data_IF_786750578117
#
_entry.id   IF_786750578117
#
_cell.length_a   1.000
_cell.length_b   1.000
_cell.length_c   1.000
_cell.angle_alpha   90.00
_cell.angle_beta   90.00
_cell.angle_gamma   90.00
#
_symmetry.space_group_name_H-M   'P 1'
#
loop_
_entity.id
_entity.type
_entity.pdbx_description
1 polymer ?
#
# COMPACT_ATOMS: atom_id res chain seq x y z
N UNK A 1 6.11 5.48 -3.77
CA UNK A 1 6.84 4.25 -3.65
C UNK A 1 7.36 3.49 -4.54
N UNK A 2 7.61 3.65 -5.59
CA UNK A 2 8.31 3.12 -6.67
C UNK A 2 9.72 4.32 -7.12
N UNK A 3 9.99 4.88 -6.28
CA UNK A 3 10.63 6.14 -7.08
C UNK A 3 12.27 5.42 -5.91
N UNK A 4 13.31 5.63 -6.94
CA UNK A 4 14.94 5.29 -6.32
C UNK A 4 15.07 5.09 -5.14
N UNK A 5 14.88 6.04 -4.63
CA UNK A 5 15.08 6.81 -3.16
C UNK A 5 13.82 5.89 -2.04
N UNK A 6 12.79 6.00 -2.49
CA UNK A 6 11.96 5.12 -1.54
C UNK A 6 11.65 3.71 -1.80
N UNK A 7 12.83 3.12 -2.69
CA UNK A 7 13.35 1.83 -2.60
C UNK A 7 14.74 1.33 -2.39
N UNK A 8 15.41 2.55 -2.06
CA UNK A 8 16.51 2.25 -1.23
C UNK A 8 16.56 2.15 0.05
N UNK A 9 15.47 3.16 0.75
CA UNK A 9 15.15 3.42 2.07
C UNK A 9 14.73 2.38 2.66
N UNK A 10 13.34 1.80 1.87
CA UNK A 10 12.85 0.31 2.09
C UNK A 10 14.13 -0.93 2.40
N UNK A 11 15.01 -0.94 1.77
CA UNK A 11 15.84 -1.87 1.28
C UNK A 11 16.61 -1.88 2.81
N UNK A 12 16.78 -0.44 3.02
CA UNK A 12 18.02 -0.28 4.39
C UNK A 12 16.96 -0.90 5.40
N UNK A 13 15.67 -0.47 5.60
CA UNK A 13 15.20 -0.58 6.78
C UNK A 13 14.63 -2.31 6.81
N UNK A 14 14.93 -3.13 5.52
CA UNK A 14 14.46 -4.19 5.67
C UNK A 14 16.00 -5.09 6.37
N UNK A 15 17.05 -4.56 5.76
CA UNK A 15 18.41 -5.45 6.09
C UNK A 15 18.80 -4.60 7.58
N UNK A 16 18.67 -3.38 7.99
CA UNK A 16 19.02 -2.91 9.15
C UNK A 16 18.55 -2.95 10.24
N UNK A 17 16.86 -3.25 9.96
CA UNK A 17 15.84 -2.48 10.86
C UNK A 17 16.05 -3.46 12.26
N UNK A 18 16.43 -4.81 12.50
CA UNK A 18 16.29 -5.61 13.19
C UNK A 18 17.60 -5.23 14.35
N UNK A 19 18.97 -4.33 13.28
CA UNK A 19 19.93 -4.51 13.68
C UNK A 19 19.72 -2.99 14.92
N UNK A 20 18.64 -1.55 14.39
CA UNK A 20 18.40 -0.45 14.83
C UNK A 20 17.07 -0.77 14.43
N UNK A 21 16.53 -0.94 16.21
CA UNK A 21 15.20 -0.66 15.87
C UNK A 21 14.29 0.71 15.88
N UNK A 22 15.34 1.44 16.56
CA UNK A 22 14.55 3.20 16.33
C UNK A 22 14.16 3.40 14.95
N UNK A 23 15.14 3.16 13.45
CA UNK A 23 14.98 2.96 12.45
C UNK A 23 13.65 2.39 11.97
N UNK A 24 13.49 1.31 12.20
CA UNK A 24 12.17 0.56 11.60
C UNK A 24 11.16 1.40 12.54
N UNK A 25 11.37 1.98 13.72
CA UNK A 25 9.96 2.78 14.76
C UNK A 25 9.64 4.04 13.85
N UNK A 26 10.90 5.01 13.27
CA UNK A 26 11.09 6.06 12.81
C UNK A 26 10.07 5.67 11.39
N UNK A 27 10.89 4.53 10.30
CA UNK A 27 10.01 4.72 8.97
C UNK A 27 8.51 3.92 9.60
N UNK A 28 8.46 3.23 10.35
CA UNK A 28 6.67 2.73 10.28
C UNK A 28 5.80 3.63 10.59
N UNK A 29 6.31 4.58 11.64
CA UNK A 29 5.79 5.49 12.09
C UNK A 29 5.24 6.85 10.88
N UNK A 30 6.30 7.45 10.40
CA UNK A 30 6.54 8.17 9.06
C UNK A 30 5.57 8.07 7.93
N UNK A 31 5.87 6.76 7.71
CA UNK A 31 5.64 6.68 5.93
C UNK A 31 3.87 5.43 5.97
N UNK A 32 4.61 4.09 6.59
CA UNK A 32 3.34 3.09 6.37
C UNK A 32 1.87 2.97 6.95
N UNK A 33 2.23 3.88 8.61
CA UNK A 33 1.27 4.12 9.06
C UNK A 33 -0.03 5.03 8.96
N UNK A 34 0.89 6.24 9.15
CA UNK A 34 -0.03 7.61 8.60
C UNK A 34 -0.75 7.90 7.26
N UNK A 35 -0.10 7.24 5.88
CA UNK A 35 -0.69 6.42 4.50
C UNK A 35 -1.99 5.81 4.91
N UNK A 36 -1.72 4.69 5.37
CA UNK A 36 -2.81 3.67 5.89
C UNK A 36 -4.07 4.33 6.58
N UNK A 37 -3.97 5.18 8.01
CA UNK A 37 -4.69 6.00 8.29
C UNK A 37 -5.56 6.84 7.57
N UNK A 38 -4.86 7.32 6.54
CA UNK A 38 -5.76 8.44 5.60
C UNK A 38 -6.49 7.81 4.19
N UNK A 39 -6.12 6.60 3.89
CA UNK A 39 -6.56 5.67 3.10
C UNK A 39 -7.91 5.33 3.94
N UNK A 40 -7.68 4.81 5.21
CA UNK A 40 -9.07 4.05 5.63
C UNK A 40 -9.93 5.49 6.27
N UNK A 41 -9.78 6.36 6.69
CA UNK A 41 -10.64 7.60 6.50
C UNK A 41 -11.17 7.75 5.50
N UNK A 42 -10.56 7.80 4.41
CA UNK A 42 -11.20 8.07 2.88
C UNK A 42 -12.31 6.93 2.34
N UNK A 43 -11.96 5.37 3.24
CA UNK A 43 -12.62 4.76 2.41
C UNK A 43 -14.02 4.47 3.60
N UNK A 44 -13.89 4.86 4.77
CA UNK A 44 -15.14 4.73 5.72
C UNK A 44 -15.79 6.22 4.86
N UNK A 45 -14.87 7.17 4.88
CA UNK A 45 -16.75 8.02 3.99
C UNK A 45 -16.88 7.43 3.12
N UNK A 46 -16.31 6.70 1.83
CA UNK A 46 -17.07 5.93 0.84
C UNK A 46 -18.38 4.72 1.38
N UNK A 47 -18.03 4.09 2.81
CA UNK A 47 -18.97 3.07 3.31
C UNK A 47 -20.18 3.89 4.13
N UNK A 48 -20.48 4.96 4.34
CA UNK A 48 -21.02 5.86 5.10
C UNK A 48 -21.94 6.27 3.75
N UNK A 49 -21.10 6.67 2.61
CA UNK A 49 -22.28 6.97 1.07
C UNK A 49 -22.60 5.83 0.57
N UNK A 50 -22.61 4.34 1.01
CA UNK A 50 -22.73 3.39 0.93
C UNK A 50 -22.44 2.91 -0.65
N UNK A 51 -21.14 3.41 -1.02
CA UNK A 51 -20.15 3.67 -2.56
C UNK A 51 -19.92 2.47 -2.23
N UNK A 52 -18.78 1.60 -0.54
CA UNK A 52 -18.81 0.43 -0.36
C UNK A 52 -19.34 -0.18 0.90
N UNK A 53 -19.40 -1.20 0.63
CA UNK A 53 -19.99 -2.26 1.94
C UNK A 53 -19.43 -1.39 3.19
N UNK A 54 -20.00 -1.73 4.25
CA UNK A 54 -19.89 -1.36 5.60
C UNK A 54 -18.69 -2.58 6.29
N UNK A 55 -17.44 -1.67 6.68
CA UNK A 55 -15.99 -2.88 7.15
C UNK A 55 -15.26 -1.80 8.29
N UNK A 56 -14.82 -2.59 8.87
CA UNK A 56 -13.37 -1.86 9.65
C UNK A 56 -12.81 -1.30 8.42
N UNK A 57 -12.94 0.08 8.66
CA UNK A 57 -11.72 1.05 7.43
C UNK A 57 -10.14 0.80 7.37
N UNK A 58 -10.04 0.46 8.81
CA UNK A 58 -8.11 0.02 9.35
C UNK A 58 -7.87 -0.98 8.25
N UNK A 59 -8.66 -2.36 8.27
CA UNK A 59 -8.56 -3.53 7.59
C UNK A 59 -8.57 -3.41 6.42
N UNK A 60 -9.56 -2.90 5.85
CA UNK A 60 -9.99 -2.69 4.75
C UNK A 60 -8.68 -1.45 3.50
N UNK A 61 -8.25 -0.47 4.36
CA UNK A 61 -7.12 -0.23 3.96
C UNK A 61 -5.60 -0.44 4.06
N UNK A 62 -5.45 -1.15 5.26
CA UNK A 62 -4.73 -2.52 5.22
C UNK A 62 -4.14 -3.07 3.81
N UNK A 63 -5.36 -3.93 3.42
CA UNK A 63 -5.49 -4.70 2.68
C UNK A 63 -5.70 -3.97 1.01
N UNK A 64 -6.03 -2.65 1.07
CA UNK A 64 -5.68 -1.92 -0.52
C UNK A 64 -4.40 -1.79 -0.24
N UNK A 65 -3.80 -1.38 0.50
CA UNK A 65 -2.30 -1.07 0.47
C UNK A 65 -1.34 -2.24 -0.03
N UNK A 66 -1.91 -3.43 0.85
CA UNK A 66 -1.05 -4.45 0.72
C UNK A 66 -1.22 -4.88 -0.81
N UNK A 67 -2.16 -4.94 -1.31
CA UNK A 67 -2.28 -5.54 -2.93
C UNK A 67 -1.76 -4.51 -3.72
N UNK A 68 -1.73 -3.30 -3.88
CA UNK A 68 -0.88 -2.03 -4.54
C UNK A 68 0.57 -2.60 -4.83
N UNK A 69 0.88 -2.93 -3.50
CA UNK A 69 2.52 -3.40 -3.54
C UNK A 69 2.99 -4.52 -3.96
N UNK A 70 1.88 -5.38 -4.57
CA UNK A 70 2.39 -6.62 -4.58
C UNK A 70 2.72 -6.98 -5.82
N UNK A 71 3.13 -5.62 -6.87
CA UNK A 71 3.30 -5.48 -8.23
C UNK A 71 5.00 -5.11 -8.53
N UNK A 72 5.04 -3.71 -9.40
CA UNK A 72 6.37 -3.23 -9.87
C UNK A 72 6.91 -2.53 -8.25
N UNK A 73 6.35 -2.39 -7.12
CA UNK A 73 7.00 -2.22 -6.22
C UNK A 73 7.65 -3.21 -5.24
N UNK A 74 6.97 -4.65 -5.83
CA UNK A 74 7.70 -5.87 -4.78
C UNK A 74 8.85 -6.08 -5.53
N UNK A 75 8.51 -5.93 -7.25
CA UNK A 75 10.00 -6.39 -8.05
C UNK A 75 10.96 -5.44 -7.99
N UNK A 76 10.63 -4.34 -7.30
CA UNK A 76 11.81 -3.34 -7.44
C UNK A 76 12.32 -3.88 -6.31
N UNK A 77 11.51 -3.62 -5.15
CA UNK A 77 12.33 -4.23 -3.81
C UNK A 77 13.58 -5.30 -4.12
N UNK A 78 13.07 -6.04 -4.54
CA UNK A 78 13.69 -7.93 -4.33
C UNK A 78 14.43 -7.61 -5.51
N UNK A 79 15.04 -6.25 -6.70
CA UNK A 79 15.78 -6.07 -7.62
C UNK A 79 15.61 -6.61 -9.08
N UNK A 80 14.69 -7.01 -9.00
CA UNK A 80 13.83 -7.99 -10.15
C UNK A 80 13.59 -7.34 -11.62
N UNK A 81 13.58 -5.69 -10.77
CA UNK A 81 12.97 -4.85 -11.94
C UNK A 81 13.99 -3.64 -11.27
N UNK A 82 14.46 -2.87 -12.22
CA UNK A 82 15.71 -1.43 -12.30
C UNK A 82 14.38 -0.45 -12.40
N UNK A 83 13.29 -0.41 -13.12
CA UNK A 83 12.57 1.01 -12.95
C UNK A 83 10.81 0.38 -13.46
N UNK A 84 9.90 1.18 -13.00
CA UNK A 84 8.67 0.95 -12.98
C UNK A 84 8.40 1.99 -14.34
N UNK A 85 7.71 1.66 -15.30
CA UNK A 85 6.85 2.30 -16.05
C UNK A 85 5.68 3.10 -16.08
N UNK A 86 4.97 4.20 -16.26
CA UNK A 86 3.86 4.75 -15.79
C UNK A 86 3.17 3.56 -16.09
N UNK A 87 2.82 2.91 -17.24
CA UNK A 87 2.01 1.97 -18.03
C UNK A 87 2.07 0.86 -16.82
N UNK A 88 3.05 0.63 -16.37
CA UNK A 88 3.39 -0.69 -15.49
C UNK A 88 2.61 -0.45 -13.89
N UNK A 89 2.67 0.85 -13.66
CA UNK A 89 2.11 1.40 -12.44
C UNK A 89 0.21 1.36 -12.40
N UNK A 90 0.62 1.68 -14.02
CA UNK A 90 -0.97 1.91 -13.89
C UNK A 90 -2.12 0.34 -13.72
N UNK A 91 -1.36 -0.23 -14.73
CA UNK A 91 -1.69 -1.84 -14.48
C UNK A 91 -2.13 -2.81 -13.32
N UNK A 92 -1.32 -2.31 -11.83
CA UNK A 92 -0.72 -2.49 -10.76
C UNK A 92 -2.56 -1.95 -9.73
N UNK A 93 -1.92 -0.32 -10.23
CA UNK A 93 -3.63 0.29 -10.21
C UNK A 93 -4.82 -0.73 -10.18
N UNK A 94 -5.23 -0.48 -11.75
CA UNK A 94 -6.41 -1.08 -11.77
C UNK A 94 -6.65 -3.00 -11.58
N UNK A 95 -5.68 -3.48 -11.45
CA UNK A 95 -5.42 -4.87 -10.38
C UNK A 95 -5.77 -4.46 -9.22
N UNK A 96 -5.54 -3.98 -8.50
CA UNK A 96 -5.50 -3.57 -7.14
C UNK A 96 -7.26 -3.55 -7.04
N UNK A 97 -7.41 -2.54 -7.46
CA UNK A 97 -8.53 -2.14 -7.62
C UNK A 97 -9.85 -3.10 -7.83
N UNK A 98 -9.44 -3.75 -8.55
CA UNK A 98 -10.42 -4.81 -9.02
C UNK A 98 -10.50 -5.99 -8.12
N UNK A 99 -9.50 -6.56 -7.51
CA UNK A 99 -9.43 -6.86 -6.33
C UNK A 99 -10.47 -6.66 -5.43
N UNK A 100 -9.76 -5.33 -4.55
CA UNK A 100 -10.62 -4.58 -3.84
C UNK A 100 -12.04 -4.41 -4.04
N UNK A 101 -12.44 -3.86 -5.10
CA UNK A 101 -13.94 -3.52 -5.29
C UNK A 101 -14.97 -5.39 -5.06
N UNK A 102 -14.11 -6.20 -5.87
CA UNK A 102 -14.93 -7.54 -5.30
C UNK A 102 -14.73 -8.02 -3.97
N UNK A 103 -14.55 -7.42 -3.26
CA UNK A 103 -13.88 -7.84 -1.76
C UNK A 103 -14.91 -6.68 -0.69
N UNK A 104 -14.94 -5.37 -1.52
CA UNK A 104 -15.79 -4.25 -0.82
C UNK A 104 -17.09 -3.70 -1.72
N UNK A 105 -17.14 -3.86 -2.70
CA UNK A 105 -18.16 -3.49 -3.46
C UNK A 105 -19.69 -3.41 -2.92
N UNK A 106 -20.74 -2.43 -3.14
CA UNK A 106 -21.80 -2.45 -2.38
C UNK A 106 -22.83 -3.76 -2.64
N UNK A 107 -23.07 -4.31 -1.20
CA UNK A 107 -23.90 -5.68 -1.55
C UNK A 107 -25.07 -5.42 -1.75
N UNK A 108 -25.58 -5.62 -3.35
CA UNK A 108 -26.84 -5.55 -4.01
C UNK A 108 -28.13 -6.49 -2.62
#
# INVERSE_FOLDING_TARGET
MTSVEAIALNRLIISEGARFPEMSRIFFDLAPYHTRVHIAEYLEGAMDRRQLRKADPLDAGRALMAITLVGCHQQLLIGQMQAASPVQIDRDAVFAIDIFLRAYAPMS
#
